data_IF_842950842787
#
_entry.id   IF_842950842787
#
_cell.length_a   1.000
_cell.length_b   1.000
_cell.length_c   1.000
_cell.angle_alpha   90.00
_cell.angle_beta   90.00
_cell.angle_gamma   90.00
#
_symmetry.space_group_name_H-M   'P 1'
#
loop_
_entity.id
_entity.type
_entity.pdbx_description
1 polymer ?
#
# COMPACT_ATOMS: atom_id res chain seq x y z
N UNK A 1 2.35 -9.42 -11.80
CA UNK A 1 3.62 -8.33 -12.33
C UNK A 1 4.84 -9.46 -11.90
N UNK A 2 5.88 -9.41 -12.09
CA UNK A 2 7.34 -9.99 -11.13
C UNK A 2 7.18 -9.14 -10.15
N UNK A 3 7.99 -9.94 -9.18
CA UNK A 3 8.99 -8.93 -8.08
C UNK A 3 9.53 -7.30 -8.21
N UNK A 4 9.96 -8.14 -9.44
CA UNK A 4 11.16 -6.41 -9.66
C UNK A 4 10.11 -5.33 -9.94
N UNK A 5 8.56 -5.46 -10.72
CA UNK A 5 7.66 -4.75 -11.16
C UNK A 5 6.98 -3.94 -9.92
N UNK A 6 6.78 -4.96 -8.73
CA UNK A 6 5.85 -4.32 -7.73
C UNK A 6 7.03 -3.56 -6.58
N UNK A 7 8.50 -3.91 -6.81
CA UNK A 7 9.79 -2.84 -6.20
C UNK A 7 9.76 -1.44 -7.03
N UNK A 8 9.72 -1.42 -8.24
CA UNK A 8 10.01 -0.64 -9.01
C UNK A 8 8.64 0.56 -8.47
N UNK A 9 7.39 -0.20 -8.90
CA UNK A 9 5.91 0.29 -8.33
C UNK A 9 6.68 1.38 -6.74
N UNK A 10 6.88 0.47 -6.08
CA UNK A 10 7.15 0.87 -4.42
C UNK A 10 7.54 2.19 -4.04
N UNK A 11 9.36 1.71 -5.38
CA UNK A 11 9.99 3.20 -5.08
C UNK A 11 9.37 4.46 -5.71
N UNK A 12 8.29 4.18 -6.78
CA UNK A 12 7.74 5.36 -7.63
C UNK A 12 6.54 6.16 -6.36
N UNK A 13 5.90 5.07 -5.86
CA UNK A 13 5.28 6.02 -4.33
C UNK A 13 6.34 7.05 -3.60
N UNK A 14 7.53 6.92 -3.89
CA UNK A 14 8.32 8.29 -3.38
C UNK A 14 9.07 9.02 -4.10
N UNK A 15 8.48 9.14 -5.65
CA UNK A 15 9.05 10.27 -6.25
C UNK A 15 8.96 11.55 -6.60
N UNK A 16 9.43 12.16 -6.35
CA UNK A 16 8.88 14.18 -6.31
C UNK A 16 8.10 14.50 -7.13
N UNK A 17 7.23 13.44 -8.21
CA UNK A 17 6.14 14.53 -9.04
C UNK A 17 5.49 13.28 -8.35
N UNK A 18 4.17 14.26 -7.72
CA UNK A 18 2.77 13.54 -7.61
C UNK A 18 1.87 13.04 -8.06
N UNK A 19 2.20 13.50 -9.26
CA UNK A 19 1.89 12.08 -10.51
C UNK A 19 1.97 10.99 -10.55
N UNK A 20 3.32 10.88 -10.03
CA UNK A 20 4.05 9.38 -10.36
C UNK A 20 3.65 8.71 -9.15
N UNK A 21 3.59 9.09 -8.04
CA UNK A 21 3.52 8.76 -7.14
C UNK A 21 1.81 8.09 -6.94
N UNK A 22 1.46 9.02 -7.31
CA UNK A 22 -0.60 8.79 -7.38
C UNK A 22 -0.75 7.58 -8.64
N UNK A 23 -0.37 8.07 -9.53
CA UNK A 23 -0.27 7.00 -10.39
C UNK A 23 1.01 5.26 -9.90
N UNK A 24 1.65 5.51 -9.50
CA UNK A 24 2.15 4.17 -8.87
C UNK A 24 1.31 3.45 -7.84
N UNK A 25 0.67 4.20 -6.95
CA UNK A 25 -1.01 3.97 -5.91
C UNK A 25 -1.90 3.25 -6.18
N UNK A 26 -2.21 3.73 -8.31
CA UNK A 26 -3.02 3.31 -8.79
C UNK A 26 -2.69 1.63 -9.02
N UNK A 27 -1.64 1.78 -9.88
CA UNK A 27 -1.14 0.45 -10.20
C UNK A 27 -1.07 -0.55 -8.94
N UNK A 28 -0.44 -0.29 -8.20
CA UNK A 28 -0.34 -1.09 -7.03
C UNK A 28 -2.00 -1.66 -6.59
N UNK A 29 -2.96 -0.87 -6.66
CA UNK A 29 -4.05 -1.21 -6.51
C UNK A 29 -4.88 -1.60 -7.27
N UNK A 30 -4.48 -1.87 -9.01
CA UNK A 30 -5.14 -2.59 -9.59
C UNK A 30 -4.37 -4.36 -9.97
N UNK A 31 -2.98 -4.38 -9.19
CA UNK A 31 -1.98 -5.48 -9.21
C UNK A 31 -2.98 -6.53 -8.28
N UNK A 32 -3.96 -6.36 -7.27
CA UNK A 32 -4.44 -7.00 -6.64
C UNK A 32 -3.82 -7.62 -5.76
N UNK A 33 -4.47 -8.99 -5.13
CA UNK A 33 -3.51 -10.25 -4.44
C UNK A 33 -1.87 -10.09 -4.99
N UNK A 34 -1.36 -9.67 -6.40
CA UNK A 34 -0.02 -10.31 -6.59
C UNK A 34 0.77 -9.11 -6.14
N UNK A 35 0.15 -8.13 -5.54
CA UNK A 35 0.90 -6.91 -5.13
C UNK A 35 0.03 -6.80 -3.38
N UNK A 36 -0.17 -7.62 -2.78
CA UNK A 36 -0.34 -8.00 -1.55
C UNK A 36 0.19 -8.21 -0.36
N UNK A 37 1.59 -7.76 -0.27
CA UNK A 37 2.21 -7.93 0.01
C UNK A 37 2.49 -6.78 1.69
N UNK A 38 3.56 -7.06 2.40
CA UNK A 38 4.30 -6.03 4.09
C UNK A 38 4.25 -5.05 3.11
N UNK A 39 5.13 -4.88 1.78
CA UNK A 39 5.96 -3.66 1.43
C UNK A 39 4.92 -3.13 0.72
N UNK A 40 4.32 -3.68 -0.08
CA UNK A 40 2.80 -2.66 -0.42
C UNK A 40 2.17 -1.93 0.26
N UNK A 41 1.63 -2.54 1.43
CA UNK A 41 1.14 -2.11 2.86
C UNK A 41 1.87 -1.09 3.16
N UNK A 42 2.90 -1.36 3.73
CA UNK A 42 3.70 -0.02 3.75
C UNK A 42 3.55 0.67 3.35
N UNK A 43 4.16 0.89 1.39
CA UNK A 43 4.17 2.36 0.89
C UNK A 43 2.75 2.83 0.71
N UNK A 44 1.83 1.94 0.48
CA UNK A 44 0.31 2.71 0.31
C UNK A 44 -0.21 3.57 1.99
N UNK A 45 0.20 2.85 2.85
CA UNK A 45 -0.20 3.83 4.33
C UNK A 45 0.82 4.80 4.20
N UNK A 46 1.85 4.95 3.87
CA UNK A 46 3.13 6.10 3.79
C UNK A 46 2.69 6.84 2.62
N UNK A 47 2.08 6.68 1.59
CA UNK A 47 1.31 7.57 0.75
C UNK A 47 0.17 8.20 0.90
N UNK A 48 -0.82 7.57 2.02
CA UNK A 48 -1.94 8.29 2.57
C UNK A 48 -2.01 9.29 3.34
N UNK A 49 -0.45 9.41 3.75
CA UNK A 49 0.12 10.63 4.33
C UNK A 49 0.56 12.09 3.53
N UNK A 50 0.87 11.54 1.96
CA UNK A 50 1.46 12.72 0.99
C UNK A 50 0.65 13.98 1.00
N UNK A 51 1.37 14.84 0.87
CA UNK A 51 1.06 16.27 0.75
C UNK A 51 0.05 16.36 -0.24
N UNK A 52 -0.44 15.73 -0.92
CA UNK A 52 -0.68 16.07 -2.10
C UNK A 52 -2.45 15.11 -2.03
N UNK A 53 -3.10 16.12 -2.25
CA UNK A 53 -4.63 15.07 -2.16
C UNK A 53 -4.67 13.76 -3.00
N UNK A 54 -4.61 13.94 -4.19
CA UNK A 54 -4.53 13.06 -5.21
C UNK A 54 -3.66 11.22 -4.75
N UNK A 55 -2.29 12.10 -4.50
CA UNK A 55 -1.86 10.79 -3.81
C UNK A 55 -2.11 10.12 -2.60
N UNK A 56 -2.90 10.50 -1.77
CA UNK A 56 -3.70 10.40 -0.53
C UNK A 56 -5.10 9.56 -1.25
N UNK A 57 -5.93 10.06 -1.82
CA UNK A 57 -6.81 9.39 -2.89
C UNK A 57 -6.28 7.89 -3.11
N UNK A 58 -5.27 8.08 -3.95
CA UNK A 58 -5.00 7.04 -4.89
C UNK A 58 -4.71 5.88 -3.62
N UNK A 59 -4.26 6.11 -2.73
CA UNK A 59 -3.20 5.64 -1.75
C UNK A 59 -4.39 4.77 -1.24
N UNK A 60 -5.71 5.53 -0.43
CA UNK A 60 -6.66 4.86 -0.24
C UNK A 60 -7.54 4.03 -0.72
N UNK A 61 -7.48 4.21 -2.16
CA UNK A 61 -7.96 3.49 -3.18
C UNK A 61 -7.66 2.31 -3.26
N UNK A 62 -6.38 2.40 -3.67
CA UNK A 62 -5.41 1.15 -3.73
C UNK A 62 -5.62 0.27 -2.65
N UNK A 63 -5.48 0.70 -1.65
CA UNK A 63 -5.58 0.04 -0.01
C UNK A 63 -6.74 -1.08 -0.13
N UNK A 64 -7.71 0.03 -0.37
CA UNK A 64 -9.35 -0.72 -0.47
C UNK A 64 -9.12 -1.61 -1.49
N UNK A 65 -9.03 -1.76 -2.75
CA UNK A 65 -8.59 -2.32 -3.87
C UNK A 65 -7.98 -3.80 -3.29
N UNK A 66 -7.00 -3.58 -2.71
CA UNK A 66 -6.02 -4.90 -2.16
C UNK A 66 -6.97 -5.69 -1.05
N UNK A 67 -7.68 -4.64 -0.20
CA UNK A 67 -8.23 -5.51 0.82
C UNK A 67 -9.43 -6.23 0.32
N UNK A 68 -9.90 -5.48 -0.64
CA UNK A 68 -11.17 -6.48 -1.36
C UNK A 68 -11.26 -7.52 -2.28
N UNK A 69 -9.92 -7.24 -2.94
CA UNK A 69 -9.23 -8.45 -4.06
C UNK A 69 -8.81 -9.36 -3.26
N UNK A 70 -7.71 -9.17 -2.08
CA UNK A 70 -7.36 -10.29 -1.45
C UNK A 70 -7.83 -10.23 0.06
N UNK A 71 -9.16 -10.45 0.11
CA UNK A 71 -9.66 -10.72 0.79
C UNK A 71 -9.45 -12.07 1.38
N UNK A 72 -8.49 -12.82 1.51
CA UNK A 72 -8.13 -13.98 1.74
C UNK A 72 -7.17 -13.71 3.01
N UNK A 73 -6.97 -15.29 4.43
CA UNK A 73 -6.22 -14.81 5.33
C UNK A 73 -4.83 -14.45 5.30
N UNK A 74 -4.42 -14.18 3.84
CA UNK A 74 -2.88 -13.62 3.80
C UNK A 74 -2.77 -12.36 3.55
N UNK A 75 -3.68 -11.18 3.66
CA UNK A 75 -3.74 -10.10 3.67
C UNK A 75 -3.47 -9.76 5.56
N UNK A 76 -4.62 -10.28 6.03
CA UNK A 76 -5.16 -10.27 7.54
C UNK A 76 -3.67 -10.83 8.03
N UNK A 77 -2.99 -11.85 7.74
CA UNK A 77 -1.92 -12.10 8.48
C UNK A 77 -1.00 -11.38 7.96
N UNK A 78 -0.73 -10.95 6.77
CA UNK A 78 0.13 -9.41 6.15
C UNK A 78 -0.02 -8.13 7.45
N UNK A 79 -1.02 -7.55 7.55
CA UNK A 79 -1.71 -6.45 8.97
C UNK A 79 -1.14 -7.14 9.76
N UNK A 80 -1.46 -8.34 10.34
CA UNK A 80 -0.92 -8.60 11.85
C UNK A 80 0.46 -8.52 11.86
N UNK A 81 1.63 -9.53 10.80
CA UNK A 81 2.92 -8.93 10.79
C UNK A 81 3.00 -7.57 10.63
N UNK A 82 2.38 -6.91 10.05
CA UNK A 82 2.83 -5.41 9.79
C UNK A 82 2.92 -4.83 11.01
N UNK A 83 2.17 -5.33 11.90
CA UNK A 83 1.63 -4.63 13.67
C UNK A 83 2.91 -4.91 14.59
N UNK A 84 3.61 -5.30 13.46
CA UNK A 84 5.11 -6.29 14.99
C UNK A 84 6.18 -5.80 14.12
N UNK A 85 5.94 -4.64 12.71
CA UNK A 85 7.17 -4.18 11.91
C UNK A 85 8.19 -3.31 12.78
N UNK A 86 9.14 -2.79 12.47
CA UNK A 86 10.50 -1.87 12.97
C UNK A 86 9.49 -1.00 13.06
N UNK A 87 9.31 -0.84 11.78
CA UNK A 87 8.78 0.95 10.82
C UNK A 87 7.13 1.02 11.93
N UNK A 88 7.54 2.38 12.61
CA UNK A 88 6.09 3.40 13.24
C UNK A 88 4.89 3.32 12.64
N UNK A 89 5.21 3.66 11.35
CA UNK A 89 4.13 4.04 10.69
C UNK A 89 3.69 3.02 9.60
N UNK A 90 4.08 1.94 9.55
CA UNK A 90 3.91 0.55 8.89
C UNK A 90 2.76 -0.19 10.19
N UNK A 91 3.35 -0.26 11.58
CA UNK A 91 2.22 -0.68 12.11
C UNK A 91 1.34 0.15 12.44
N UNK A 92 1.16 0.99 12.69
CA UNK A 92 0.20 2.31 12.63
C UNK A 92 -0.83 2.31 11.33
N UNK A 93 -0.60 2.17 10.09
CA UNK A 93 -1.33 1.96 9.27
C UNK A 93 -2.05 0.15 9.38
N UNK A 94 -0.88 -0.78 10.03
CA UNK A 94 -1.81 -1.89 9.89
C UNK A 94 -2.49 -2.47 11.05
N UNK A 95 -2.42 -1.19 11.94
CA UNK A 95 -3.89 -0.99 13.35
C UNK A 95 -5.34 -0.33 12.56
N UNK A 96 -4.51 0.88 11.44
CA UNK A 96 -5.57 1.61 11.20
C UNK A 96 -7.00 0.77 9.58
N UNK A 97 -6.13 -0.33 8.83
CA UNK A 97 -6.46 -1.13 8.22
C UNK A 97 -7.43 -2.02 8.90
N UNK A 98 -7.11 -2.75 10.00
CA UNK A 98 -7.69 -3.70 10.65
C UNK A 98 -8.74 -3.51 11.72
N UNK A 99 -8.65 -2.41 12.24
CA UNK A 99 -9.84 -1.06 12.56
C UNK A 99 -10.86 -0.89 11.78
N UNK A 100 -10.87 -1.42 10.46
CA UNK A 100 -12.27 -1.08 10.13
C UNK A 100 -12.70 -1.80 9.17
#
# INVERSE_FOLDING_TARGET
ATNEVIAALINATRDKDSHVRWKACEALGELGEKAATNEVVAALLNARRDKDSYVQLGASEAFRNLAEKAATNEVVAALLNAKRDEESYVRMGACEALGK
#
